data_IF_867431645795
#
_entry.id   IF_867431645795
#
_cell.length_a   1.000
_cell.length_b   1.000
_cell.length_c   1.000
_cell.angle_alpha   90.00
_cell.angle_beta   90.00
_cell.angle_gamma   90.00
#
_symmetry.space_group_name_H-M   'P 1'
#
loop_
_entity.id
_entity.type
_entity.pdbx_description
1 polymer ?
#
# COMPACT_ATOMS: atom_id res chain seq x y z
N UNK A 1 10.37 -38.58 20.69
CA UNK A 1 10.50 -38.52 18.76
C UNK A 1 9.51 -37.67 18.48
N UNK A 2 8.15 -38.06 18.50
CA UNK A 2 6.91 -37.83 18.37
C UNK A 2 6.03 -36.66 18.58
N UNK A 3 6.54 -36.54 20.35
CA UNK A 3 6.25 -34.87 20.48
C UNK A 3 6.78 -33.89 19.83
N UNK A 4 8.26 -34.03 19.71
CA UNK A 4 9.09 -32.95 19.08
C UNK A 4 9.02 -32.69 17.66
N UNK A 5 8.69 -33.67 16.99
CA UNK A 5 7.70 -33.66 15.32
C UNK A 5 6.84 -32.61 15.59
N UNK A 6 5.91 -32.78 16.51
CA UNK A 6 4.49 -32.01 16.79
C UNK A 6 4.83 -30.80 16.91
N UNK A 7 5.68 -30.51 17.77
CA UNK A 7 6.15 -29.13 17.98
C UNK A 7 6.66 -28.43 17.08
N UNK A 8 7.47 -29.05 16.41
CA UNK A 8 8.18 -28.27 15.01
C UNK A 8 7.15 -28.17 14.03
N UNK A 9 6.32 -29.09 13.74
CA UNK A 9 5.02 -28.76 12.83
C UNK A 9 4.62 -27.43 13.27
N UNK A 10 4.57 -27.39 14.31
CA UNK A 10 3.33 -26.20 15.14
C UNK A 10 4.19 -24.94 15.03
N UNK A 11 5.35 -25.08 14.61
CA UNK A 11 6.23 -23.38 14.45
C UNK A 11 5.87 -22.59 13.36
N UNK A 12 5.19 -23.02 12.47
CA UNK A 12 4.57 -22.46 11.50
C UNK A 12 3.39 -21.50 11.90
N UNK A 13 3.26 -21.55 13.31
CA UNK A 13 1.57 -20.51 13.84
C UNK A 13 2.70 -19.84 15.01
N UNK A 14 3.79 -19.79 15.08
CA UNK A 14 4.47 -18.71 15.28
C UNK A 14 4.45 -17.48 15.16
N UNK A 15 4.70 -16.45 15.93
CA UNK A 15 4.28 -15.32 15.53
C UNK A 15 2.83 -15.11 15.33
N UNK A 16 1.89 -15.54 15.32
CA UNK A 16 0.13 -15.03 14.45
C UNK A 16 -0.36 -14.64 15.77
N UNK A 17 -0.89 -13.63 16.13
CA UNK A 17 -1.70 -12.88 16.73
C UNK A 17 -0.61 -12.99 18.22
N UNK A 18 -1.20 -13.54 19.55
CA UNK A 18 -0.63 -13.38 20.55
C UNK A 18 1.14 -14.31 20.96
N UNK A 19 0.86 -15.13 19.61
CA UNK A 19 1.60 -16.43 19.60
C UNK A 19 3.39 -16.29 19.70
N UNK A 20 3.71 -15.14 20.35
CA UNK A 20 5.10 -15.66 20.29
C UNK A 20 6.07 -16.46 20.73
N UNK A 21 7.10 -16.17 20.88
CA UNK A 21 7.93 -17.13 21.30
C UNK A 21 8.07 -17.50 22.37
N UNK A 22 7.45 -16.56 23.17
CA UNK A 22 7.58 -16.64 25.20
C UNK A 22 6.06 -17.35 25.29
N UNK A 23 5.01 -17.23 24.78
CA UNK A 23 3.78 -17.02 24.63
C UNK A 23 3.55 -19.16 23.82
N UNK A 24 4.65 -19.18 23.21
CA UNK A 24 4.11 -20.57 22.72
C UNK A 24 5.31 -21.66 23.82
N UNK A 25 6.21 -20.78 24.45
CA UNK A 25 7.27 -21.93 25.09
C UNK A 25 5.58 -22.15 26.42
N UNK A 26 5.37 -21.15 26.89
CA UNK A 26 4.17 -21.41 28.17
C UNK A 26 3.13 -21.95 27.49
N UNK A 27 2.55 -22.29 26.56
CA UNK A 27 1.36 -23.34 26.17
C UNK A 27 1.78 -24.47 25.98
N UNK A 28 3.04 -24.77 25.73
CA UNK A 28 3.60 -25.97 25.48
C UNK A 28 4.66 -26.20 26.36
N UNK A 29 4.93 -25.59 27.41
CA UNK A 29 5.41 -25.75 28.72
C UNK A 29 7.16 -26.16 28.54
N UNK A 30 7.42 -25.77 27.12
CA UNK A 30 8.79 -25.76 26.85
C UNK A 30 9.93 -24.81 27.34
N UNK A 31 11.20 -25.24 27.36
CA UNK A 31 12.40 -24.38 27.61
C UNK A 31 12.80 -23.71 26.37
N UNK A 32 12.45 -22.28 26.35
CA UNK A 32 13.47 -21.44 25.23
C UNK A 32 14.03 -21.79 24.37
N UNK A 33 15.04 -22.22 25.27
CA UNK A 33 16.17 -22.63 24.38
C UNK A 33 16.68 -23.81 23.36
N UNK A 34 15.61 -24.65 24.06
CA UNK A 34 15.03 -26.08 23.27
C UNK A 34 14.40 -25.63 22.08
N UNK A 35 13.05 -24.79 22.25
CA UNK A 35 12.76 -24.16 21.11
C UNK A 35 13.32 -23.72 20.26
N UNK A 36 14.02 -22.76 20.81
CA UNK A 36 15.24 -22.16 19.79
C UNK A 36 16.60 -22.71 18.64
N UNK A 37 16.89 -23.99 19.49
CA UNK A 37 17.46 -24.99 19.14
C UNK A 37 16.55 -25.82 17.81
N UNK A 38 15.66 -26.42 18.29
CA UNK A 38 14.72 -27.05 17.29
C UNK A 38 13.86 -25.98 16.28
N UNK A 39 13.89 -25.11 16.48
CA UNK A 39 13.30 -23.84 15.19
C UNK A 39 14.54 -23.80 14.38
N UNK A 40 15.49 -23.19 14.74
CA UNK A 40 17.04 -23.15 13.61
C UNK A 40 16.87 -25.00 12.91
N UNK A 41 16.99 -26.15 13.81
CA UNK A 41 17.17 -27.20 12.88
C UNK A 41 16.08 -27.20 11.82
N UNK A 42 14.63 -27.17 12.33
CA UNK A 42 13.19 -27.39 11.69
C UNK A 42 13.72 -26.49 9.88
N UNK A 43 14.19 -25.44 10.28
CA UNK A 43 13.59 -24.59 8.99
C UNK A 43 12.81 -24.09 8.64
N UNK A 44 12.03 -24.05 9.59
CA UNK A 44 10.66 -23.39 9.18
C UNK A 44 10.52 -22.12 9.54
N UNK A 45 10.00 -21.28 8.21
CA UNK A 45 9.57 -19.68 8.17
C UNK A 45 8.09 -19.42 8.54
N UNK A 46 8.07 -18.88 9.84
CA UNK A 46 6.67 -18.34 10.40
C UNK A 46 6.26 -17.33 9.30
N UNK A 47 5.31 -17.86 8.61
CA UNK A 47 4.46 -17.10 7.68
C UNK A 47 4.40 -15.73 8.18
N UNK A 48 3.57 -15.63 9.49
CA UNK A 48 3.05 -13.86 9.77
C UNK A 48 4.43 -12.66 10.38
N UNK A 49 5.53 -13.71 10.57
CA UNK A 49 6.92 -12.90 10.61
C UNK A 49 7.16 -12.27 9.53
N UNK A 50 7.66 -13.28 8.57
CA UNK A 50 8.00 -12.83 7.48
C UNK A 50 6.73 -11.98 6.45
N UNK A 51 5.94 -12.31 6.69
CA UNK A 51 4.86 -11.26 6.18
C UNK A 51 5.28 -9.94 7.22
N UNK A 52 5.25 -9.53 7.83
CA UNK A 52 5.52 -8.36 8.84
C UNK A 52 7.23 -7.95 8.81
N UNK A 53 8.18 -8.53 8.52
CA UNK A 53 9.19 -8.12 8.11
C UNK A 53 9.66 -7.38 6.78
N UNK A 54 8.61 -8.21 5.78
CA UNK A 54 8.25 -7.81 4.44
C UNK A 54 7.82 -6.95 4.29
N UNK A 55 6.91 -6.46 5.38
CA UNK A 55 5.95 -5.08 5.15
C UNK A 55 6.68 -4.06 5.82
N UNK A 56 7.59 -3.91 6.26
CA UNK A 56 8.33 -3.49 7.23
C UNK A 56 9.44 -2.71 6.21
N UNK A 57 10.13 -3.97 6.10
CA UNK A 57 11.40 -3.60 4.45
C UNK A 57 10.24 -2.46 3.34
N UNK A 58 9.28 -2.97 2.82
CA UNK A 58 8.60 -2.48 1.66
C UNK A 58 8.34 -0.85 2.05
N UNK A 59 8.09 -0.70 3.55
CA UNK A 59 7.30 0.19 3.79
C UNK A 59 8.56 1.42 3.86
N UNK A 60 9.65 0.96 4.43
CA UNK A 60 10.78 1.89 4.24
C UNK A 60 11.47 1.80 3.04
N UNK A 61 11.41 1.65 2.12
CA UNK A 61 12.09 0.92 0.69
C UNK A 61 11.37 2.03 -0.38
N UNK A 62 10.03 2.01 0.09
CA UNK A 62 8.77 2.90 -0.91
C UNK A 62 9.15 4.35 0.07
N UNK A 63 9.59 4.62 1.20
CA UNK A 63 9.42 6.08 2.28
C UNK A 63 10.76 6.35 1.51
N UNK A 64 11.50 5.47 0.94
CA UNK A 64 12.63 6.13 0.15
C UNK A 64 12.93 6.88 -0.51
N UNK A 65 12.38 5.71 -1.92
CA UNK A 65 11.95 6.18 -3.15
C UNK A 65 11.00 7.32 -3.12
N UNK A 66 10.20 7.60 -2.23
CA UNK A 66 9.00 9.01 -2.49
C UNK A 66 9.64 9.68 -1.37
N UNK A 67 11.01 9.53 -0.94
CA UNK A 67 11.69 10.70 -0.49
C UNK A 67 12.75 11.57 -1.92
N UNK A 68 12.69 10.66 -2.87
CA UNK A 68 14.01 11.14 -3.59
C UNK A 68 12.93 12.04 -4.64
N UNK A 69 11.50 11.96 -4.90
CA UNK A 69 10.75 13.00 -5.79
C UNK A 69 10.39 14.11 -4.70
N UNK A 70 10.61 15.56 -5.90
CA UNK A 70 10.37 16.47 -4.86
C UNK A 70 8.82 16.63 -4.43
N UNK A 71 7.56 16.22 -4.96
CA UNK A 71 6.33 15.87 -5.01
C UNK A 71 6.08 14.88 -3.73
N UNK A 72 6.66 13.51 -3.28
CA UNK A 72 6.68 12.64 -2.96
C UNK A 72 5.61 11.52 -3.56
N UNK A 73 5.43 11.80 -4.52
CA UNK A 73 4.24 11.09 -5.47
C UNK A 73 4.67 10.30 -6.26
N UNK A 74 4.77 8.72 -6.40
CA UNK A 74 4.65 7.82 -7.24
C UNK A 74 3.71 7.22 -7.58
N UNK A 75 3.18 7.27 -8.98
CA UNK A 75 2.10 6.14 -9.86
C UNK A 75 2.39 5.06 -9.49
N UNK A 76 1.39 4.09 -9.16
CA UNK A 76 1.38 2.52 -9.13
C UNK A 76 0.95 1.85 -11.16
N UNK A 77 -0.07 3.40 -11.21
CA UNK A 77 -0.19 2.99 -12.90
C UNK A 77 0.53 3.64 -13.95
N UNK A 78 0.46 2.63 -15.18
CA UNK A 78 1.69 3.38 -15.95
C UNK A 78 1.15 4.98 -16.55
N UNK A 79 2.59 6.20 -16.19
CA UNK A 79 2.40 7.25 -16.68
C UNK A 79 3.33 7.19 -17.99
N UNK A 80 3.19 7.70 -18.53
CA UNK A 80 4.25 8.46 -19.86
C UNK A 80 5.65 9.06 -19.30
N UNK A 81 6.46 8.20 -19.45
CA UNK A 81 8.06 9.03 -19.00
C UNK A 81 8.06 8.81 -17.45
N UNK A 82 7.25 7.64 -16.84
CA UNK A 82 7.24 8.10 -15.24
C UNK A 82 7.66 6.45 -15.07
N UNK A 83 8.53 6.00 -14.19
CA UNK A 83 8.68 4.36 -14.09
C UNK A 83 7.17 4.12 -12.67
N UNK A 84 6.75 3.10 -13.11
CA UNK A 84 5.88 2.84 -11.75
C UNK A 84 6.79 2.63 -10.39
N UNK A 85 5.72 2.07 -9.49
CA UNK A 85 6.39 2.12 -8.31
C UNK A 85 7.51 0.61 -8.02
N UNK A 86 6.45 -0.47 -8.56
CA UNK A 86 7.37 -1.65 -8.89
C UNK A 86 8.43 -1.81 -9.56
N UNK A 87 8.73 -0.81 -10.69
CA UNK A 87 10.23 -0.85 -11.39
C UNK A 87 11.11 -0.06 -9.98
N UNK A 88 10.70 0.78 -10.04
CA UNK A 88 11.53 1.62 -8.69
C UNK A 88 12.18 0.72 -7.78
N UNK A 89 11.36 0.17 -7.11
CA UNK A 89 11.47 -0.54 -6.22
C UNK A 89 12.42 -2.10 -6.41
N UNK A 90 12.48 -2.54 -7.46
CA UNK A 90 13.02 -3.75 -7.78
C UNK A 90 14.60 -3.20 -8.75
N UNK A 91 14.21 -2.05 -9.16
CA UNK A 91 16.06 -1.32 -8.97
C UNK A 91 16.63 -0.92 -7.79
N UNK A 92 15.73 -0.67 -6.73
CA UNK A 92 16.58 -0.02 -5.37
C UNK A 92 16.84 -1.51 -5.06
N UNK A 93 16.24 -2.44 -4.66
CA UNK A 93 16.58 -3.90 -4.24
C UNK A 93 18.05 -4.40 -4.94
N UNK A 94 18.03 -3.96 -6.27
CA UNK A 94 19.09 -4.55 -6.99
C UNK A 94 20.26 -4.14 -6.93
N UNK A 95 20.14 -2.52 -6.69
CA UNK A 95 21.48 -1.73 -6.59
C UNK A 95 21.80 -1.79 -4.71
N UNK A 96 21.03 -2.11 -4.29
CA UNK A 96 21.30 -3.10 -2.35
C UNK A 96 21.29 -4.48 -2.56
N UNK A 97 21.92 -4.98 -3.74
CA UNK A 97 22.50 -5.95 -3.38
C UNK A 97 21.85 -7.17 -3.90
N UNK A 98 20.56 -7.32 -3.82
CA UNK A 98 19.41 -8.05 -4.71
C UNK A 98 19.41 -8.64 -5.36
N UNK A 99 19.73 -10.02 -5.97
CA UNK A 99 19.19 -10.48 -7.19
C UNK A 99 17.87 -10.72 -7.55
N UNK A 100 17.77 -10.90 -8.73
CA UNK A 100 16.04 -10.68 -9.09
C UNK A 100 15.44 -11.93 -8.72
N UNK A 101 16.04 -12.51 -8.23
CA UNK A 101 15.26 -13.69 -7.77
C UNK A 101 14.48 -13.87 -6.19
N UNK A 102 16.05 -13.07 -5.91
CA UNK A 102 15.76 -12.83 -3.93
C UNK A 102 14.53 -11.62 -3.86
N UNK A 103 14.35 -10.91 -5.17
CA UNK A 103 13.33 -9.89 -5.34
C UNK A 103 11.55 -10.48 -5.60
N UNK A 104 12.18 -11.90 -6.34
CA UNK A 104 10.75 -12.86 -6.72
C UNK A 104 10.62 -13.41 -5.64
N UNK A 105 11.41 -13.35 -4.31
CA UNK A 105 11.09 -14.65 -3.57
C UNK A 105 9.94 -13.27 -2.28
N UNK A 106 10.08 -11.82 -2.48
CA UNK A 106 8.92 -11.41 -1.80
C UNK A 106 7.41 -11.80 -2.26
N UNK A 107 6.91 -12.20 -3.38
CA UNK A 107 6.01 -12.95 -3.62
C UNK A 107 5.55 -14.07 -2.58
N UNK A 108 6.75 -15.12 -2.50
CA UNK A 108 6.34 -16.36 -0.97
C UNK A 108 6.24 -15.66 0.01
N UNK A 109 6.71 -14.79 0.65
CA UNK A 109 6.84 -13.88 2.04
C UNK A 109 5.57 -12.88 2.08
N UNK A 110 4.79 -12.82 1.05
CA UNK A 110 3.63 -12.38 1.08
C UNK A 110 2.36 -12.70 0.92
N UNK A 111 2.94 -14.17 0.51
CA UNK A 111 2.06 -14.72 -0.01
C UNK A 111 0.64 -14.46 -1.56
N UNK A 112 1.51 -13.82 -1.81
CA UNK A 112 0.80 -13.27 -3.21
C UNK A 112 1.79 -12.23 -4.21
N UNK A 113 1.52 -12.44 -5.34
CA UNK A 113 2.25 -11.36 -6.38
C UNK A 113 2.38 -9.78 -5.44
N UNK A 114 4.04 -9.13 -5.18
CA UNK A 114 3.96 -8.23 -5.07
C UNK A 114 3.28 -7.15 -5.61
N UNK A 115 3.31 -6.72 -6.92
CA UNK A 115 1.98 -5.79 -7.68
C UNK A 115 0.85 -5.71 -6.57
N UNK A 116 0.20 -6.91 -7.25
CA UNK A 116 -0.80 -7.28 -6.00
C UNK A 116 -1.03 -6.79 -4.64
N UNK A 117 0.03 -7.16 -4.10
CA UNK A 117 0.26 -6.74 -2.45
C UNK A 117 0.34 -5.43 -2.34
N UNK A 118 1.06 -4.72 -3.65
CA UNK A 118 1.14 -2.80 -3.07
C UNK A 118 -0.30 -2.15 -3.58
N UNK A 119 -0.83 -2.81 -4.55
CA UNK A 119 -1.93 -1.92 -5.16
C UNK A 119 -2.96 -2.54 -4.43
N UNK A 120 -3.31 -3.87 -3.87
CA UNK A 120 -4.80 -3.81 -3.20
C UNK A 120 -4.58 -4.20 -1.36
N UNK A 121 -3.33 -4.62 -1.09
CA UNK A 121 -2.80 -4.99 0.68
C UNK A 121 -1.84 -3.61 1.37
N UNK A 122 -1.11 -3.27 0.47
CA UNK A 122 -0.18 -2.41 1.46
C UNK A 122 -0.51 -1.39 2.19
N UNK A 123 -1.55 -0.76 1.76
CA UNK A 123 -1.83 0.65 2.14
C UNK A 123 -2.77 0.20 3.54
N UNK A 124 -3.54 -0.78 3.46
CA UNK A 124 -4.63 -1.46 4.65
C UNK A 124 -3.20 -1.80 5.26
N UNK A 125 -2.46 -2.30 5.54
CA UNK A 125 -1.81 -3.56 5.88
C UNK A 125 -0.68 -2.54 6.98
N UNK A 126 0.18 -1.29 6.03
CA UNK A 126 1.05 -0.11 6.64
C UNK A 126 -0.08 0.26 7.92
N UNK A 127 -1.48 0.84 7.30
CA UNK A 127 -1.90 1.54 8.38
C UNK A 127 -2.44 0.21 9.57
N UNK A 128 -2.95 -0.92 9.38
CA UNK A 128 -2.78 -1.76 10.47
C UNK A 128 -1.48 -1.95 11.69
N UNK A 129 -0.49 -1.84 10.55
CA UNK A 129 0.74 -2.01 11.63
C UNK A 129 1.22 -0.68 12.55
N UNK A 130 0.46 0.46 11.76
CA UNK A 130 0.71 1.63 12.55
C UNK A 130 -0.34 1.92 13.50
N UNK A 131 -1.16 1.04 14.00
CA UNK A 131 -2.03 1.36 14.80
C UNK A 131 -1.39 1.01 16.22
N UNK A 132 -0.68 1.75 16.44
CA UNK A 132 0.33 1.34 17.78
C UNK A 132 -0.37 1.47 19.07
N UNK A 133 -1.29 2.68 19.06
CA UNK A 133 -2.19 2.97 20.16
C UNK A 133 -3.95 2.70 20.08
N UNK A 134 -4.08 2.30 20.90
CA UNK A 134 -5.90 1.38 20.32
C UNK A 134 -6.95 2.66 20.26
N UNK A 135 -7.06 3.99 21.00
CA UNK A 135 -7.48 5.05 21.04
C UNK A 135 -7.46 6.55 19.96
N UNK A 136 -6.00 5.91 19.54
CA UNK A 136 -5.45 7.01 18.69
C UNK A 136 -6.32 6.56 16.94
N UNK A 137 -5.83 7.27 16.28
CA UNK A 137 -5.94 6.89 14.52
C UNK A 137 -4.88 5.76 14.33
N UNK A 138 -5.04 5.03 13.36
CA UNK A 138 -4.04 5.01 12.29
C UNK A 138 -3.11 6.08 12.26
N UNK A 139 -1.76 6.13 11.43
CA UNK A 139 -0.95 6.73 11.79
C UNK A 139 -0.10 6.72 10.59
N UNK A 140 -0.58 6.07 9.13
CA UNK A 140 0.16 6.16 7.81
C UNK A 140 0.60 6.86 7.66
N UNK A 141 2.09 6.93 7.18
CA UNK A 141 2.94 8.12 6.23
C UNK A 141 3.19 7.66 4.99
N UNK A 142 2.91 6.62 4.82
CA UNK A 142 2.94 6.45 2.92
C UNK A 142 1.19 6.67 2.96
N UNK A 143 0.13 7.06 1.93
CA UNK A 143 -0.90 7.06 1.80
C UNK A 143 -1.09 6.59 -0.21
N UNK A 144 -2.25 5.96 -0.13
CA UNK A 144 -2.43 5.41 -1.04
C UNK A 144 -3.78 6.06 -1.57
N UNK A 145 -3.90 7.23 -2.97
CA UNK A 145 -4.80 7.48 -3.52
C UNK A 145 -5.24 6.78 -4.85
N UNK A 146 -6.47 6.40 -4.42
CA UNK A 146 -7.24 5.14 -5.94
C UNK A 146 -9.00 5.96 -6.11
N UNK A 147 -8.92 6.12 -7.97
CA UNK A 147 -9.70 6.22 -8.24
C UNK A 147 -11.31 5.27 -8.28
N UNK A 148 -10.84 4.05 -7.78
CA UNK A 148 -11.69 2.58 -7.86
C UNK A 148 -11.06 1.49 -7.95
N UNK A 149 -12.08 0.63 -8.59
CA UNK A 149 -12.25 -0.30 -8.68
C UNK A 149 -11.01 -1.13 -9.93
N UNK A 150 -11.66 -0.25 -10.96
CA UNK A 150 -10.83 -0.61 -12.14
C UNK A 150 -9.76 -0.20 -12.14
N UNK A 151 -9.28 0.98 -11.08
CA UNK A 151 -7.29 1.17 -11.10
C UNK A 151 -6.96 2.42 -11.97
N UNK A 152 -8.11 3.02 -12.54
CA UNK A 152 -7.87 4.13 -13.58
C UNK A 152 -6.81 5.08 -13.23
N UNK A 153 -7.19 5.56 -11.72
CA UNK A 153 -5.56 5.95 -11.05
C UNK A 153 -4.82 5.85 -10.05
N UNK A 154 -3.81 5.52 -9.43
CA UNK A 154 -3.36 4.58 -8.51
C UNK A 154 -2.09 5.84 -8.26
N UNK A 155 -2.07 6.08 -7.24
CA UNK A 155 -0.25 6.68 -6.43
C UNK A 155 -0.20 6.84 -5.21
N UNK A 156 0.74 6.34 -4.83
CA UNK A 156 1.33 6.54 -3.52
C UNK A 156 2.10 7.73 -3.63
N UNK A 157 1.44 8.74 -1.88
CA UNK A 157 2.20 9.75 -1.68
C UNK A 157 2.65 9.41 -0.48
N UNK A 158 3.73 10.07 0.07
CA UNK A 158 4.46 11.16 1.40
C UNK A 158 4.24 12.10 2.09
N UNK A 159 3.00 11.68 3.44
CA UNK A 159 2.34 13.21 4.00
C UNK A 159 3.94 13.86 4.50
N UNK A 160 5.00 13.56 4.51
CA UNK A 160 5.72 14.83 4.65
C UNK A 160 6.34 15.54 3.79
N UNK A 161 5.76 15.68 2.55
CA UNK A 161 5.43 16.78 1.01
C UNK A 161 4.02 16.83 1.19
N UNK A 162 3.47 15.86 1.32
CA UNK A 162 1.85 16.72 1.16
C UNK A 162 1.08 17.85 1.94
N UNK A 163 0.79 18.71 0.44
CA UNK A 163 0.19 19.95 1.04
C UNK A 163 -0.56 20.24 -0.15
N UNK A 164 -1.13 21.75 0.42
CA UNK A 164 -1.56 22.53 -0.92
C UNK A 164 -1.69 22.01 -2.37
N UNK A 165 -0.71 22.13 -2.73
CA UNK A 165 0.13 22.22 -3.92
C UNK A 165 -0.06 20.54 -4.96
N UNK A 166 -0.21 19.49 -3.92
CA UNK A 166 -0.19 18.43 -3.65
C UNK A 166 -1.11 17.34 -4.94
N UNK A 167 -2.83 18.27 -4.45
CA UNK A 167 -3.92 18.48 -5.13
C UNK A 167 -3.94 19.11 -6.84
N UNK A 168 -2.85 20.03 -7.01
CA UNK A 168 -3.18 20.76 -8.39
C UNK A 168 -1.97 20.03 -8.81
N UNK A 169 -0.48 19.25 -8.30
CA UNK A 169 -0.05 18.58 -8.85
C UNK A 169 -0.70 17.12 -9.32
N UNK A 170 -1.27 16.89 -8.61
CA UNK A 170 -1.97 15.05 -8.97
C UNK A 170 -3.33 15.48 -10.13
N UNK A 171 -3.98 16.76 -10.11
CA UNK A 171 -4.41 17.11 -11.10
C UNK A 171 -4.17 17.47 -12.56
N UNK A 172 -3.00 18.55 -12.32
CA UNK A 172 -1.90 18.77 -13.82
C UNK A 172 -1.28 17.54 -14.20
N UNK A 173 -0.42 17.44 -13.97
CA UNK A 173 0.79 16.48 -14.20
C UNK A 173 0.44 14.88 -14.13
N UNK A 174 -0.63 14.22 -12.71
CA UNK A 174 -0.56 12.84 -12.72
C UNK A 174 -2.00 12.73 -13.53
N UNK A 175 -3.12 12.90 -12.97
CA UNK A 175 -3.97 12.63 -14.06
C UNK A 175 -4.28 12.85 -15.28
N UNK A 176 -3.59 14.21 -15.41
CA UNK A 176 -3.96 14.77 -17.43
C UNK A 176 -3.21 13.65 -18.29
N UNK A 177 -2.11 13.17 -17.88
CA UNK A 177 -1.23 12.67 -18.46
C UNK A 177 -1.40 10.64 -18.33
N UNK A 178 -2.32 10.48 -17.62
CA UNK A 178 -3.09 8.94 -17.34
C UNK A 178 -3.99 8.85 -18.42
N UNK A 179 -5.38 10.15 -18.20
CA UNK A 179 -5.84 10.54 -18.52
C UNK A 179 -5.78 9.99 -20.66
N UNK A 180 -4.95 11.13 -21.09
CA UNK A 180 -4.77 11.33 -21.92
C UNK A 180 -4.03 9.71 -22.84
N UNK A 181 -3.15 9.14 -22.15
CA UNK A 181 -2.75 7.85 -22.64
C UNK A 181 -3.65 6.94 -22.45
N UNK A 182 -4.72 6.97 -21.88
CA UNK A 182 -6.18 6.04 -21.63
C UNK A 182 -6.69 6.17 -23.06
N UNK A 183 -6.96 7.60 -23.34
CA UNK A 183 -7.22 7.96 -24.64
C UNK A 183 -7.27 7.60 -25.86
N UNK A 184 -5.90 7.80 -26.15
CA UNK A 184 -4.76 7.70 -26.89
C UNK A 184 -4.47 5.67 -26.83
N UNK A 185 -4.64 5.10 -26.04
CA UNK A 185 -5.28 3.47 -25.97
C UNK A 185 -6.13 3.32 -27.00
N UNK A 186 -7.30 3.96 -26.33
CA UNK A 186 -8.83 3.65 -26.66
C UNK A 186 -8.66 3.81 -27.87
N UNK A 187 -8.33 5.09 -28.32
CA UNK A 187 -8.30 5.51 -30.45
C UNK A 187 -7.52 3.79 -30.96
N UNK A 188 -6.46 3.36 -30.46
CA UNK A 188 -5.58 2.67 -31.05
C UNK A 188 -6.49 1.48 -30.79
N UNK A 189 -7.57 0.77 -30.03
CA UNK A 189 -7.91 -0.02 -30.16
C UNK A 189 -9.30 0.06 -31.11
N UNK A 190 -9.05 0.73 -31.60
CA UNK A 190 -11.21 0.99 -32.01
C UNK A 190 -11.26 0.01 -33.07
N UNK A 191 -10.24 0.12 -34.45
CA UNK A 191 -10.28 -1.00 -35.58
C UNK A 191 -9.97 -2.02 -35.35
N UNK A 192 -9.44 -2.74 -33.80
CA UNK A 192 -9.30 -4.16 -33.57
C UNK A 192 -10.61 -4.63 -33.14
N UNK A 193 -10.80 -5.87 -33.88
CA UNK A 193 -11.68 -6.57 -33.32
C UNK A 193 -11.78 -7.78 -32.53
N UNK A 194 -10.71 -7.90 -32.06
CA UNK A 194 -10.54 -9.47 -31.01
C UNK A 194 -10.92 -9.20 -30.03
N UNK A 195 -11.85 -10.69 -29.14
CA UNK A 195 -12.18 -10.33 -27.67
C UNK A 195 -11.50 -9.87 -26.53
N UNK A 196 -10.11 -10.16 -26.83
CA UNK A 196 -9.10 -9.16 -25.73
C UNK A 196 -9.48 -7.79 -25.92
N UNK A 197 -9.04 -7.34 -27.10
CA UNK A 197 -9.30 -5.49 -27.43
C UNK A 197 -10.28 -4.99 -27.11
N UNK A 198 -11.69 -6.12 -27.28
CA UNK A 198 -12.70 -5.44 -26.87
C UNK A 198 -13.07 -5.57 -25.09
N UNK A 199 -12.52 -6.58 -24.29
CA UNK A 199 -12.42 -6.05 -23.03
C UNK A 199 -11.29 -5.57 -22.23
N UNK A 200 -10.06 -4.88 -22.90
CA UNK A 200 -9.12 -3.72 -22.89
C UNK A 200 -10.10 -2.56 -22.98
N UNK A 201 -10.82 -2.40 -24.37
CA UNK A 201 -11.61 -0.99 -24.52
C UNK A 201 -12.40 -0.90 -22.93
N UNK A 202 -13.06 -2.21 -22.93
CA UNK A 202 -13.93 -1.52 -21.60
C UNK A 202 -13.45 -1.49 -20.53
N UNK A 203 -11.99 -2.52 -20.00
CA UNK A 203 -11.59 -1.63 -19.19
C UNK A 203 -10.99 -0.34 -19.18
N UNK A 204 -10.39 0.38 -19.90
CA UNK A 204 -10.39 1.53 -20.65
C UNK A 204 -11.45 2.75 -19.91
N UNK A 205 -12.96 2.28 -20.43
CA UNK A 205 -13.73 3.04 -20.24
C UNK A 205 -14.01 3.14 -18.61
N UNK A 206 -14.09 2.25 -18.16
CA UNK A 206 -14.14 1.96 -16.86
C UNK A 206 -13.37 2.96 -15.93
N UNK A 207 -12.27 2.73 -16.88
CA UNK A 207 -11.02 3.49 -15.93
C UNK A 207 -10.98 4.65 -16.07
N UNK A 208 -11.35 5.24 -17.33
CA UNK A 208 -11.59 6.80 -17.57
C UNK A 208 -12.87 7.62 -16.79
N UNK A 209 -14.03 6.58 -16.57
CA UNK A 209 -14.69 7.12 -15.77
C UNK A 209 -14.78 7.11 -14.74
N UNK A 210 -13.69 6.23 -13.61
CA UNK A 210 -13.35 6.69 -12.31
C UNK A 210 -12.47 7.58 -12.60
N UNK A 211 -11.40 8.00 -13.06
CA UNK A 211 -10.91 9.26 -13.18
C UNK A 211 -11.49 10.48 -13.20
N UNK A 212 -12.43 10.82 -14.29
CA UNK A 212 -13.18 11.96 -13.92
C UNK A 212 -14.24 12.05 -12.93
N UNK A 213 -14.80 10.89 -12.07
CA UNK A 213 -15.05 11.26 -10.67
C UNK A 213 -14.24 11.51 -9.82
N UNK A 214 -12.77 10.58 -9.87
CA UNK A 214 -11.88 11.25 -8.92
C UNK A 214 -11.39 12.94 -8.90
N UNK A 215 -11.20 13.04 -9.97
CA UNK A 215 -11.04 14.75 -10.45
C UNK A 215 -11.73 15.09 -9.49
N UNK A 216 -13.60 14.88 -10.16
CA UNK A 216 -14.28 16.30 -9.40
C UNK A 216 -13.98 16.05 -8.08
N UNK A 217 -13.79 15.49 -7.51
CA UNK A 217 -13.49 14.75 -5.73
C UNK A 217 -12.50 15.49 -5.48
N UNK A 218 -11.33 15.94 -6.28
CA UNK A 218 -9.98 16.33 -5.93
C UNK A 218 -10.35 17.98 -6.50
N UNK A 219 -11.16 18.27 -7.00
CA UNK A 219 -12.10 20.19 -7.39
C UNK A 219 -12.66 20.52 -6.41
N UNK A 220 -13.51 19.49 -5.99
CA UNK A 220 -13.87 20.02 -4.44
C UNK A 220 -13.58 20.06 -3.28
N UNK A 221 -12.23 19.25 -3.66
CA UNK A 221 -11.33 19.61 -2.23
C UNK A 221 -10.56 20.75 -2.16
N UNK A 222 -10.23 21.07 -3.25
CA UNK A 222 -10.07 22.16 -3.97
C UNK A 222 -10.37 23.53 -3.74
N UNK A 223 -11.83 23.28 -4.01
CA UNK A 223 -12.53 24.62 -3.73
C UNK A 223 -12.92 24.83 -2.55
N UNK A 224 -13.17 23.57 -1.69
CA UNK A 224 -13.20 23.72 -0.36
C UNK A 224 -11.88 24.08 0.90
N UNK A 225 -11.09 24.47 -0.05
CA UNK A 225 -9.46 25.19 0.80
C UNK A 225 -8.86 24.34 1.34
N UNK A 226 -9.09 22.61 1.16
CA UNK A 226 -8.08 21.39 1.85
C UNK A 226 -6.85 22.02 1.69
N UNK A 227 -6.17 22.49 2.63
CA UNK A 227 -4.82 22.87 3.42
C UNK A 227 -4.28 21.87 4.20
N UNK A 228 -3.80 20.73 3.94
CA UNK A 228 -2.94 19.54 5.38
C UNK A 228 -1.64 20.23 5.55
N UNK A 229 -1.29 20.32 6.99
CA UNK A 229 -0.74 20.37 7.37
C UNK A 229 0.38 19.51 8.29
N UNK A 230 1.34 19.16 8.11
CA UNK A 230 2.14 18.22 8.79
C UNK A 230 1.38 17.72 10.68
N UNK A 231 2.16 18.50 11.55
CA UNK A 231 1.97 19.24 12.97
C UNK A 231 0.27 18.94 12.97
N UNK A 232 -0.61 19.18 12.14
CA UNK A 232 -1.97 18.62 12.66
C UNK A 232 -2.72 17.11 12.81
N UNK A 233 -1.20 16.23 12.69
CA UNK A 233 -1.84 14.90 12.46
C UNK A 233 -2.25 14.32 11.28
N UNK A 234 -2.11 12.83 11.33
CA UNK A 234 -2.10 12.16 10.42
C UNK A 234 -4.06 12.13 10.59
N UNK A 235 -4.59 12.18 11.45
CA UNK A 235 -6.34 12.02 11.56
C UNK A 235 -7.04 13.30 10.81
N UNK A 236 -6.36 14.52 11.16
CA UNK A 236 -6.99 15.99 10.71
C UNK A 236 -6.54 15.81 9.34
N UNK A 237 -5.65 15.46 8.66
CA UNK A 237 -5.10 15.72 7.62
C UNK A 237 -5.86 14.78 6.30
N UNK A 238 -5.74 13.27 6.66
CA UNK A 238 -6.41 11.81 5.62
C UNK A 238 -7.82 12.32 6.17
N UNK A 239 -8.49 12.84 6.85
CA UNK A 239 -10.41 13.03 7.41
C UNK A 239 -11.05 13.23 6.04
N UNK A 240 -10.58 14.16 5.56
CA UNK A 240 -11.25 14.88 4.29
C UNK A 240 -10.80 13.94 2.53
N UNK A 241 -10.08 13.32 2.80
CA UNK A 241 -9.71 12.36 1.74
C UNK A 241 -10.38 11.46 1.61
N UNK A 242 -10.41 10.48 3.12
CA UNK A 242 -11.43 9.73 3.33
C UNK A 242 -13.16 10.15 3.18
N UNK A 243 -13.57 10.94 3.32
CA UNK A 243 -14.91 11.44 3.24
C UNK A 243 -15.13 11.58 2.08
N UNK A 244 -14.65 11.88 1.09
CA UNK A 244 -13.87 11.91 -0.56
C UNK A 244 -13.98 10.85 -0.91
N UNK A 245 -13.42 9.86 -0.56
CA UNK A 245 -13.82 7.97 -0.86
C UNK A 245 -12.42 8.20 -1.90
N UNK A 246 -11.52 9.50 -1.61
CA UNK A 246 -10.35 8.97 -2.54
C UNK A 246 -9.05 8.43 -1.95
N UNK A 247 -9.65 7.29 -0.80
CA UNK A 247 -8.72 6.35 -0.29
C UNK A 247 -8.76 5.23 -0.79
N UNK A 248 -7.33 4.01 -1.22
CA UNK A 248 -7.31 2.50 -0.99
C UNK A 248 -8.56 1.75 0.18
N UNK A 249 -8.37 2.32 1.44
CA UNK A 249 -8.43 1.90 2.53
C UNK A 249 -8.69 2.60 3.33
N UNK A 250 -9.93 2.35 4.20
CA UNK A 250 -10.46 3.38 5.11
C UNK A 250 -8.96 3.49 6.58
N UNK A 251 -8.49 4.29 7.18
CA UNK A 251 -7.63 4.41 7.75
C UNK A 251 -8.01 4.79 9.03
N UNK A 252 -9.55 5.95 9.01
CA UNK A 252 -10.09 6.31 10.26
C UNK A 252 -11.42 5.57 10.65
N UNK A 253 -11.46 5.01 11.55
CA UNK A 253 -13.20 4.58 11.82
C UNK A 253 -14.78 5.76 11.78
N UNK A 254 -15.75 5.48 11.76
CA UNK A 254 -16.25 6.56 11.44
C UNK A 254 -16.62 7.76 12.18
N UNK A 255 -16.64 7.10 13.76
CA UNK A 255 -16.42 8.16 15.14
C UNK A 255 -15.29 8.88 14.63
N UNK A 256 -14.24 8.78 14.60
CA UNK A 256 -12.83 9.25 14.00
C UNK A 256 -13.00 9.92 13.03
N UNK A 257 -13.61 9.16 11.86
CA UNK A 257 -14.01 10.56 11.00
C UNK A 257 -14.61 12.07 10.85
N UNK A 258 -15.48 11.25 11.61
CA UNK A 258 -16.75 12.57 12.36
C UNK A 258 -16.13 13.37 13.04
N UNK A 259 -15.21 12.92 14.32
CA UNK A 259 -14.57 13.97 14.77
C UNK A 259 -13.66 14.87 14.05
N UNK A 260 -12.54 14.04 13.61
CA UNK A 260 -11.56 15.09 12.43
C UNK A 260 -11.83 16.21 11.63
N UNK A 261 -13.31 15.79 11.20
CA UNK A 261 -13.62 16.13 9.94
C UNK A 261 -14.22 17.87 10.66
N UNK A 262 -14.94 17.77 12.10
CA UNK A 262 -15.08 18.65 13.05
C UNK A 262 -13.87 18.98 13.89
N UNK A 263 -12.99 18.91 13.62
CA UNK A 263 -11.75 19.48 14.80
C UNK A 263 -11.28 20.94 14.06
N UNK A 264 -11.33 21.41 15.50
CA UNK A 264 -11.25 23.01 15.15
C UNK A 264 -9.40 23.04 15.00
N UNK A 265 -9.04 23.88 14.25
CA UNK A 265 -7.56 24.12 14.26
C UNK A 265 -6.45 24.98 14.58
#
# INVERSE_FOLDING_TARGET
EQQVKEIKDSFASLYQSNNDLEEFCICHQLNPINVWYWFKEANILPQARAAKITLEFLADSIRTLLHQDEDGIIPLVGLPGEAVLIQRLEQLCLQNGFTTAQFMQLDSLLGRPINEYLEQYFFKNLSNHLNLFMYLPKTPFIWHLSSGQHQGFEVFVLIYKWNRDSLFKIKSQYISFRQQNLEYRFIQLQDVNTAQAQNEKEKIRYQLEEIELFKSKVDELIAEGYDPKLDDGVGKNIAPLQKKGLLKAEVLKSKQLTKYLNADW
#
